data_IF_647158818320
#
_entry.id   IF_647158818320
#
_cell.length_a   1.000
_cell.length_b   1.000
_cell.length_c   1.000
_cell.angle_alpha   90.00
_cell.angle_beta   90.00
_cell.angle_gamma   90.00
#
_symmetry.space_group_name_H-M   'P 1'
#
loop_
_entity.id
_entity.type
_entity.pdbx_description
1 polymer ?
#
# COMPACT_ATOMS: atom_id res chain seq x y z
N UNK A 1 -20.38 21.30 -4.58
CA UNK A 1 -20.03 19.96 -5.53
C UNK A 1 -18.41 20.09 -5.96
N UNK A 2 -17.22 18.74 -5.53
CA UNK A 2 -16.27 19.32 -5.96
C UNK A 2 -15.93 19.36 -7.86
N UNK A 3 -15.15 20.15 -8.10
CA UNK A 3 -14.78 20.34 -9.82
C UNK A 3 -14.32 19.37 -9.98
N UNK A 4 -14.33 18.30 -11.41
CA UNK A 4 -13.66 17.33 -12.14
C UNK A 4 -12.19 17.73 -11.99
N UNK A 5 -11.92 16.57 -11.52
CA UNK A 5 -10.19 17.05 -11.41
C UNK A 5 -9.24 16.84 -12.73
N UNK A 6 -8.16 16.83 -12.79
CA UNK A 6 -7.43 16.22 -14.11
C UNK A 6 -6.95 15.23 -13.86
N UNK A 7 -6.46 14.53 -12.41
CA UNK A 7 -6.19 13.21 -12.29
C UNK A 7 -6.63 13.25 -10.89
N UNK A 8 -6.23 11.94 -10.44
CA UNK A 8 -7.05 11.28 -8.97
C UNK A 8 -4.93 10.65 -8.91
N UNK A 9 -4.68 10.90 -7.88
CA UNK A 9 -3.75 10.04 -7.88
C UNK A 9 -4.12 9.46 -6.12
N UNK A 10 -4.07 8.08 -6.24
CA UNK A 10 -4.23 7.22 -4.93
C UNK A 10 -3.29 6.11 -4.28
N UNK A 11 -3.08 6.13 -3.20
CA UNK A 11 -2.53 5.07 -2.06
C UNK A 11 -3.38 3.90 -2.40
N UNK A 12 -2.70 2.55 -1.67
CA UNK A 12 -3.38 1.48 -1.93
C UNK A 12 -3.56 1.53 -0.11
N UNK A 13 -2.38 0.70 0.70
CA UNK A 13 -2.75 0.31 1.48
C UNK A 13 -3.18 1.01 2.97
N UNK A 14 -3.90 0.23 3.54
CA UNK A 14 -4.91 1.43 4.41
C UNK A 14 -5.59 2.29 4.01
N UNK A 15 -5.61 2.48 3.04
CA UNK A 15 -6.66 3.33 2.03
C UNK A 15 -7.56 3.14 1.49
N UNK A 16 -7.85 1.45 0.33
CA UNK A 16 -8.88 1.28 -0.15
C UNK A 16 -8.93 -0.04 0.45
N UNK A 17 -8.57 -0.32 1.22
CA UNK A 17 -8.58 -1.92 1.80
C UNK A 17 -8.09 -1.71 3.57
N UNK A 18 -8.53 -2.35 4.42
CA UNK A 18 -7.53 -2.21 5.77
C UNK A 18 -7.18 -2.84 5.86
N UNK A 19 -5.46 -2.32 6.30
CA UNK A 19 -4.25 -3.08 6.46
C UNK A 19 -4.27 -4.32 7.99
N UNK A 20 -4.53 -3.85 9.09
CA UNK A 20 -4.43 -4.47 10.19
C UNK A 20 -4.95 -5.65 10.27
N UNK A 21 -6.48 -5.75 9.53
CA UNK A 21 -6.84 -7.27 9.44
C UNK A 21 -5.81 -8.37 8.77
N UNK A 22 -5.41 -8.10 7.27
CA UNK A 22 -4.54 -8.41 6.73
C UNK A 22 -3.66 -8.78 7.40
N UNK A 23 -2.53 -8.04 7.61
CA UNK A 23 -1.39 -7.72 8.65
C UNK A 23 -1.50 -9.01 9.56
N UNK A 24 -2.72 -9.39 10.65
CA UNK A 24 -2.68 -10.08 11.69
C UNK A 24 -2.94 -11.76 11.16
N UNK A 25 -3.79 -11.46 10.12
CA UNK A 25 -3.89 -13.16 9.29
C UNK A 25 -2.73 -13.56 8.98
N UNK A 26 -1.59 -12.55 7.87
CA UNK A 26 -0.76 -13.24 7.56
C UNK A 26 0.50 -13.70 8.52
N UNK A 27 0.58 -12.74 9.64
CA UNK A 27 1.65 -12.91 11.20
C UNK A 27 1.04 -14.94 11.49
N UNK A 28 -0.20 -14.80 11.63
CA UNK A 28 -0.92 -15.99 12.11
C UNK A 28 -0.63 -17.20 11.24
N UNK A 29 -0.69 -16.83 10.02
CA UNK A 29 -0.18 -18.00 8.90
C UNK A 29 1.16 -18.60 9.27
N UNK A 30 1.80 -17.24 9.32
CA UNK A 30 3.48 -17.70 9.27
C UNK A 30 3.90 -18.20 10.43
N UNK A 31 3.42 -17.87 11.34
CA UNK A 31 3.43 -18.73 12.80
C UNK A 31 3.25 -20.32 12.41
N UNK A 32 1.76 -20.57 12.16
CA UNK A 32 1.76 -21.93 12.40
C UNK A 32 2.33 -22.72 11.12
N UNK A 33 3.66 -22.16 10.10
CA UNK A 33 4.15 -23.39 9.61
C UNK A 33 5.59 -23.02 10.45
N UNK A 34 6.07 -22.19 11.50
CA UNK A 34 7.40 -21.28 11.57
C UNK A 34 6.99 -23.25 12.42
N UNK A 35 8.42 -23.02 13.24
CA UNK A 35 9.30 -24.13 14.13
C UNK A 35 8.47 -23.46 15.72
N UNK A 36 8.62 -22.12 15.56
CA UNK A 36 8.30 -21.64 16.70
C UNK A 36 7.00 -22.16 17.76
N UNK A 37 7.05 -22.76 18.85
CA UNK A 37 6.02 -23.12 19.58
C UNK A 37 5.07 -22.06 20.28
N UNK A 38 5.66 -20.95 20.70
CA UNK A 38 4.98 -19.82 21.34
C UNK A 38 4.84 -18.60 19.87
N UNK A 39 3.81 -18.19 19.90
CA UNK A 39 3.43 -17.00 19.20
C UNK A 39 3.71 -15.99 19.35
N UNK A 40 3.42 -15.45 20.79
CA UNK A 40 3.88 -14.44 21.23
C UNK A 40 5.66 -14.11 21.07
N UNK A 41 6.45 -14.91 21.22
CA UNK A 41 8.04 -15.19 21.33
C UNK A 41 7.99 -15.09 19.54
N UNK A 42 7.22 -15.87 18.64
CA UNK A 42 7.68 -15.35 17.41
C UNK A 42 7.07 -13.79 16.87
N UNK A 43 5.80 -13.36 17.79
CA UNK A 43 5.87 -11.97 17.21
C UNK A 43 6.92 -10.96 17.74
N UNK A 44 7.58 -10.89 18.80
CA UNK A 44 8.78 -10.69 19.12
C UNK A 44 9.50 -10.55 18.37
N UNK A 45 9.88 -11.81 17.73
CA UNK A 45 11.45 -12.00 17.30
C UNK A 45 11.00 -11.16 15.40
N UNK A 46 9.53 -11.69 15.15
CA UNK A 46 9.03 -10.66 13.95
C UNK A 46 9.37 -9.24 14.35
N UNK A 47 8.51 -8.68 15.48
CA UNK A 47 8.38 -7.54 15.46
C UNK A 47 10.32 -6.58 15.58
N UNK A 48 11.14 -7.21 16.17
CA UNK A 48 12.81 -7.14 16.03
C UNK A 48 13.40 -7.25 15.13
N UNK A 49 13.31 -8.08 14.31
CA UNK A 49 13.68 -8.42 12.90
C UNK A 49 13.67 -7.27 11.83
N UNK A 50 12.04 -6.92 11.65
CA UNK A 50 11.35 -5.76 11.18
C UNK A 50 12.00 -4.47 11.65
N UNK A 51 12.10 -3.79 12.94
CA UNK A 51 12.94 -3.07 13.37
C UNK A 51 14.52 -2.65 12.36
N UNK A 52 15.36 -3.82 12.76
CA UNK A 52 16.32 -3.53 12.07
C UNK A 52 16.40 -3.59 10.45
N UNK A 53 15.46 -4.66 9.77
CA UNK A 53 15.52 -4.44 8.51
C UNK A 53 14.98 -2.72 7.85
N UNK A 54 14.41 -2.27 8.63
CA UNK A 54 13.74 -1.14 8.76
C UNK A 54 14.70 0.50 8.95
N UNK A 55 15.42 0.12 10.02
CA UNK A 55 16.75 1.01 10.17
C UNK A 55 18.12 1.01 8.86
N UNK A 56 17.99 -0.61 8.65
CA UNK A 56 19.20 -0.86 7.41
C UNK A 56 19.03 0.02 6.10
N UNK A 57 18.00 -0.39 5.96
CA UNK A 57 17.49 0.47 4.41
C UNK A 57 16.14 1.24 4.34
N UNK A 58 16.46 2.65 5.29
CA UNK A 58 15.23 3.37 5.54
C UNK A 58 14.70 4.04 4.33
N UNK A 59 13.51 4.53 4.57
CA UNK A 59 13.29 5.33 2.78
C UNK A 59 13.35 4.88 1.71
N UNK A 60 13.02 2.82 1.42
CA UNK A 60 13.41 2.71 0.04
C UNK A 60 11.96 1.23 0.49
N UNK A 61 11.61 1.23 -0.83
CA UNK A 61 10.24 0.21 -1.08
C UNK A 61 10.33 -1.39 -0.41
N UNK A 62 12.05 -1.58 -0.38
CA UNK A 62 12.63 -2.93 0.05
C UNK A 62 12.36 -2.72 1.62
N UNK A 63 12.38 -1.43 2.40
CA UNK A 63 12.23 -1.50 3.91
C UNK A 63 10.89 -2.03 4.32
N UNK A 64 9.88 -2.73 3.48
CA UNK A 64 8.66 -2.91 3.65
C UNK A 64 8.47 -4.33 3.19
N UNK A 65 9.84 -5.25 2.87
CA UNK A 65 9.93 -6.59 2.07
C UNK A 65 9.46 -7.40 3.26
N UNK A 66 8.58 -8.21 3.56
CA UNK A 66 8.63 -9.62 4.47
C UNK A 66 10.13 -10.38 4.71
N UNK A 67 9.83 -10.40 3.35
CA UNK A 67 11.19 -12.05 3.18
C UNK A 67 12.54 -11.62 4.15
N UNK A 68 13.16 -10.05 3.86
CA UNK A 68 13.68 -9.67 4.76
C UNK A 68 13.38 -9.63 6.12
N UNK A 69 12.34 -9.49 6.87
CA UNK A 69 12.16 -9.84 7.94
C UNK A 69 12.27 -10.84 8.77
N UNK A 70 11.68 -11.62 7.53
CA UNK A 70 11.31 -13.17 8.35
C UNK A 70 13.12 -14.03 7.91
N UNK A 71 14.17 -13.87 7.13
CA UNK A 71 15.02 -13.94 6.71
C UNK A 71 15.86 -14.08 7.69
N UNK A 72 15.93 -12.21 8.67
CA UNK A 72 16.64 -11.76 9.98
C UNK A 72 15.90 -12.45 10.88
N UNK A 73 14.72 -12.66 11.24
CA UNK A 73 14.13 -13.48 12.10
C UNK A 73 14.83 -15.00 12.51
N UNK A 74 15.15 -15.39 11.40
CA UNK A 74 15.67 -16.78 11.59
C UNK A 74 17.12 -16.50 11.93
N UNK A 75 17.66 -15.71 11.10
CA UNK A 75 19.16 -15.74 11.01
C UNK A 75 19.53 -15.11 12.55
N UNK A 76 18.77 -14.07 13.37
CA UNK A 76 18.95 -13.65 14.51
C UNK A 76 18.86 -14.99 15.62
N UNK A 77 17.86 -15.51 15.53
CA UNK A 77 17.81 -17.16 16.16
C UNK A 77 18.81 -18.26 15.74
N UNK A 78 19.04 -18.75 14.51
CA UNK A 78 19.68 -19.73 14.10
C UNK A 78 21.03 -19.58 13.92
N UNK A 79 21.71 -18.31 14.09
CA UNK A 79 23.10 -17.59 13.46
C UNK A 79 23.95 -18.07 12.09
N UNK A 80 22.64 -18.41 11.60
CA UNK A 80 22.67 -18.90 9.70
C UNK A 80 21.49 -18.30 8.63
N UNK A 81 21.68 -18.42 7.50
CA UNK A 81 20.69 -17.73 6.82
C UNK A 81 19.92 -19.35 7.10
N UNK A 82 18.56 -19.38 6.66
CA UNK A 82 17.74 -20.80 6.47
C UNK A 82 16.92 -20.12 5.73
N UNK A 83 17.54 -20.55 4.04
CA UNK A 83 16.43 -20.25 3.03
C UNK A 83 15.36 -20.65 2.68
N UNK A 84 15.30 -21.79 3.10
CA UNK A 84 13.26 -22.71 2.45
C UNK A 84 12.76 -22.21 3.69
N UNK A 85 13.26 -22.05 5.32
CA UNK A 85 12.33 -21.27 6.47
C UNK A 85 11.52 -20.01 5.54
N UNK A 86 13.06 -19.73 5.53
CA UNK A 86 12.10 -17.99 5.16
C UNK A 86 11.25 -17.63 3.93
N UNK A 87 11.68 -18.14 2.94
CA UNK A 87 10.51 -18.59 1.95
C UNK A 87 9.22 -18.94 2.06
N UNK A 88 9.35 -20.17 2.88
CA UNK A 88 7.81 -20.73 3.54
C UNK A 88 7.30 -19.71 4.37
N UNK A 89 8.07 -19.11 4.97
CA UNK A 89 7.52 -17.96 6.12
C UNK A 89 6.65 -16.76 5.31
N UNK A 90 7.85 -16.26 4.04
CA UNK A 90 6.92 -15.44 3.67
C UNK A 90 5.72 -16.11 2.94
N UNK A 91 5.91 -16.78 2.37
CA UNK A 91 4.44 -17.17 1.52
C UNK A 91 3.39 -17.45 2.00
N UNK A 92 3.85 -18.04 3.59
CA UNK A 92 2.05 -18.14 4.32
C UNK A 92 1.89 -16.90 4.77
N UNK A 93 2.44 -16.15 5.34
CA UNK A 93 2.36 -14.50 5.74
C UNK A 93 1.20 -13.88 4.23
N UNK A 94 2.02 -14.07 3.10
CA UNK A 94 1.10 -13.12 2.01
C UNK A 94 -0.34 -14.09 1.36
N UNK A 95 0.16 -15.47 1.89
CA UNK A 95 -1.41 -15.93 1.51
C UNK A 95 -2.30 -16.00 2.52
N UNK A 96 -1.87 -16.21 4.02
CA UNK A 96 -2.66 -15.06 5.31
C UNK A 96 -3.07 -13.53 4.83
N UNK A 97 -2.61 -13.16 4.24
CA UNK A 97 -2.41 -11.41 4.10
C UNK A 97 -3.57 -11.36 3.17
N UNK A 98 -3.30 -12.13 1.98
CA UNK A 98 -4.48 -11.99 0.64
C UNK A 98 -5.87 -12.33 1.06
N UNK A 99 -5.42 -13.96 1.55
CA UNK A 99 -6.82 -14.36 2.17
C UNK A 99 -7.98 -13.63 2.90
N UNK A 100 -7.05 -12.65 3.95
CA UNK A 100 -7.99 -11.55 4.91
C UNK A 100 -8.16 -10.64 3.84
N UNK A 101 -7.73 -10.19 2.78
CA UNK A 101 -8.47 -9.22 2.28
C UNK A 101 -9.59 -8.84 1.42
N UNK A 102 -10.18 -7.27 1.99
CA UNK A 102 -11.20 -7.05 1.58
C UNK A 102 -11.60 -5.66 1.22
N UNK A 103 -11.96 -5.32 -0.19
CA UNK A 103 -12.08 -4.13 -0.31
C UNK A 103 -12.63 -3.61 -0.03
N UNK A 104 -12.72 -2.06 0.06
CA UNK A 104 -13.82 -1.02 0.88
C UNK A 104 -15.07 -1.13 0.06
N UNK A 105 -16.11 -0.94 1.05
CA UNK A 105 -17.69 -0.61 0.10
C UNK A 105 -17.40 0.40 -0.98
N UNK A 106 -18.04 0.95 -2.08
CA UNK A 106 -18.08 2.30 -2.25
C UNK A 106 -16.98 2.58 -3.35
N UNK A 107 -15.45 1.71 -3.58
CA UNK A 107 -14.62 2.03 -3.84
C UNK A 107 -14.38 1.53 -5.34
N UNK A 108 -14.91 0.24 -5.66
CA UNK A 108 -15.11 0.09 -6.94
C UNK A 108 -16.33 0.69 -7.75
N UNK A 109 -17.26 0.81 -7.46
CA UNK A 109 -18.31 1.97 -7.79
C UNK A 109 -17.43 3.19 -8.00
N UNK A 110 -16.87 3.77 -7.43
CA UNK A 110 -16.10 5.23 -7.64
C UNK A 110 -14.78 5.26 -9.07
N UNK A 111 -13.96 4.32 -8.53
CA UNK A 111 -13.17 3.99 -9.59
C UNK A 111 -13.94 3.48 -11.14
N UNK A 112 -14.96 2.99 -11.26
CA UNK A 112 -16.15 2.78 -12.27
C UNK A 112 -16.38 4.31 -12.75
N UNK A 113 -16.68 5.07 -12.05
CA UNK A 113 -17.57 6.41 -12.37
C UNK A 113 -16.37 7.24 -12.88
N UNK A 114 -15.08 7.24 -12.10
CA UNK A 114 -14.37 7.80 -12.63
C UNK A 114 -13.56 7.67 -13.65
N UNK A 115 -13.25 6.36 -14.07
CA UNK A 115 -12.90 5.82 -15.56
C UNK A 115 -14.16 6.06 -16.79
N UNK A 116 -15.30 5.95 -16.37
CA UNK A 116 -16.61 6.18 -17.20
C UNK A 116 -16.57 7.75 -17.15
N UNK A 117 -16.35 8.57 -16.69
CA UNK A 117 -16.40 10.06 -16.69
C UNK A 117 -14.90 10.54 -17.22
N UNK A 118 -13.76 9.39 -17.67
CA UNK A 118 -12.55 9.81 -18.52
C UNK A 118 -11.66 10.69 -17.60
N UNK A 119 -11.20 10.50 -16.24
CA UNK A 119 -10.46 10.64 -15.78
C UNK A 119 -9.56 10.48 -15.08
N UNK A 120 -8.14 10.50 -15.27
CA UNK A 120 -7.18 9.68 -15.14
C UNK A 120 -7.17 9.51 -13.67
N UNK A 121 -6.50 8.49 -13.22
CA UNK A 121 -6.44 7.66 -12.41
C UNK A 121 -4.83 6.95 -11.95
N UNK A 122 -4.22 6.87 -11.39
CA UNK A 122 -3.21 6.11 -10.99
C UNK A 122 -3.05 5.63 -9.47
N UNK A 123 -2.43 4.17 -9.45
CA UNK A 123 -1.57 3.89 -7.84
C UNK A 123 -0.78 4.29 -7.40
N UNK A 124 0.11 5.33 -6.64
CA UNK A 124 0.76 5.79 -5.91
C UNK A 124 1.26 4.94 -4.49
N UNK A 125 2.34 4.65 -4.60
CA UNK A 125 2.62 3.43 -3.10
C UNK A 125 4.50 3.13 -2.67
N UNK A 126 4.33 2.99 -1.61
CA UNK A 126 5.66 3.06 -0.63
C UNK A 126 6.20 1.42 -1.24
N UNK A 127 5.53 0.75 -1.59
CA UNK A 127 5.56 -0.66 -1.84
C UNK A 127 6.46 -1.44 -2.90
N UNK A 128 6.50 -2.41 -2.77
CA UNK A 128 7.16 -3.32 -4.05
C UNK A 128 5.99 -3.53 -5.22
N UNK A 129 6.99 -3.54 -6.32
CA UNK A 129 6.13 -3.40 -7.74
C UNK A 129 5.40 -5.28 -7.80
N UNK A 130 5.86 -6.29 -7.07
CA UNK A 130 4.98 -7.85 -7.25
C UNK A 130 3.86 -7.88 -6.35
N UNK A 131 4.08 -7.27 -4.89
CA UNK A 131 3.09 -7.10 -3.63
C UNK A 131 1.80 -6.17 -4.83
N UNK A 132 2.00 -5.08 -4.76
CA UNK A 132 0.98 -4.13 -5.16
C UNK A 132 0.21 -5.23 -6.19
N UNK A 133 0.80 -5.79 -7.36
CA UNK A 133 -0.50 -6.24 -8.60
C UNK A 133 -0.73 -7.62 -7.97
N UNK A 134 -0.10 -8.33 -7.30
CA UNK A 134 -1.20 -9.03 -6.42
C UNK A 134 -2.29 -8.59 -5.51
N UNK A 135 -1.74 -7.55 -4.50
CA UNK A 135 -2.95 -6.82 -4.04
C UNK A 135 -3.94 -6.24 -4.86
N UNK A 136 -3.72 -5.73 -5.75
CA UNK A 136 -4.97 -5.40 -6.89
C UNK A 136 -5.76 -6.48 -7.68
N UNK A 137 -5.30 -7.68 -8.03
CA UNK A 137 -5.92 -8.60 -8.09
C UNK A 137 -6.31 -9.32 -7.51
N UNK A 138 -5.89 -9.30 -6.27
CA UNK A 138 -6.95 -10.08 -5.08
C UNK A 138 -8.06 -9.21 -4.74
N UNK A 139 -7.83 -7.91 -4.83
CA UNK A 139 -9.01 -7.02 -4.11
C UNK A 139 -10.04 -6.98 -6.09
N UNK A 140 -9.48 -7.46 -6.90
CA UNK A 140 -10.34 -7.42 -8.41
C UNK A 140 -10.26 -6.02 -8.62
N UNK A 141 -9.45 -5.24 -8.40
CA UNK A 141 -9.22 -3.82 -8.78
C UNK A 141 -7.81 -3.69 -10.13
N UNK A 142 -7.71 -4.63 -10.30
CA UNK A 142 -6.26 -4.30 -11.33
C UNK A 142 -6.51 -3.63 -12.43
N UNK A 143 -7.77 -3.54 -13.42
CA UNK A 143 -8.11 -3.18 -14.33
C UNK A 143 -8.58 -1.74 -14.13
N UNK A 144 -8.57 -1.31 -12.37
CA UNK A 144 -9.22 0.17 -12.44
C UNK A 144 -8.58 1.51 -12.63
N UNK A 145 -7.45 1.57 -12.59
CA UNK A 145 -6.55 2.41 -12.71
C UNK A 145 -5.59 2.47 -14.19
N UNK A 146 -5.52 3.49 -14.22
CA UNK A 146 -4.34 3.29 -15.33
C UNK A 146 -2.91 2.88 -15.35
N UNK A 147 -2.41 3.26 -14.01
CA UNK A 147 -0.83 3.34 -13.72
C UNK A 147 -1.12 2.99 -11.99
N UNK A 148 0.31 1.94 -12.05
CA UNK A 148 1.17 1.72 -10.78
C UNK A 148 2.17 2.43 -10.88
N UNK A 149 2.35 3.19 -10.04
CA UNK A 149 3.65 3.56 -9.65
C UNK A 149 4.32 3.28 -8.25
N UNK A 150 5.02 2.53 -8.13
CA UNK A 150 5.80 1.89 -6.81
C UNK A 150 6.84 2.90 -6.35
N UNK A 151 7.20 2.43 -5.25
CA UNK A 151 8.37 3.10 -4.52
C UNK A 151 9.47 2.02 -5.07
N UNK A 152 9.49 0.63 -5.09
CA UNK A 152 10.90 0.03 -5.89
C UNK A 152 10.69 0.78 -7.50
N UNK A 153 10.07 1.10 -7.98
CA UNK A 153 10.49 1.56 -9.41
C UNK A 153 11.02 2.81 -9.73
N UNK A 154 10.65 3.90 -8.51
CA UNK A 154 10.94 5.33 -8.40
C UNK A 154 12.15 5.64 -7.78
N UNK A 155 12.67 4.36 -6.92
CA UNK A 155 13.65 4.52 -5.54
C UNK A 155 13.38 5.90 -4.77
N UNK A 156 12.34 5.84 -4.30
CA UNK A 156 11.89 6.87 -3.61
C UNK A 156 10.07 6.24 -3.03
N UNK A 157 10.00 6.50 -1.51
CA UNK A 157 9.02 6.45 -0.48
C UNK A 157 8.53 7.87 -0.22
N UNK A 158 7.08 7.92 -0.73
CA UNK A 158 6.42 9.16 -0.04
C UNK A 158 7.07 9.72 1.41
N UNK A 159 7.14 11.00 2.02
CA UNK A 159 6.53 12.26 1.02
C UNK A 159 7.80 12.39 -0.45
N UNK A 160 8.55 11.64 -0.87
CA UNK A 160 9.19 11.79 -1.80
C UNK A 160 8.94 12.72 -3.35
N UNK A 161 8.64 13.46 -3.59
CA UNK A 161 7.71 13.57 -5.01
C UNK A 161 8.25 12.67 -5.73
N UNK A 162 8.99 11.73 -6.68
CA UNK A 162 9.27 11.00 -7.01
C UNK A 162 8.36 10.64 -7.67
N UNK A 163 7.57 9.90 -7.26
CA UNK A 163 6.06 8.86 -7.70
C UNK A 163 4.89 9.73 -7.79
N UNK A 164 4.73 11.02 -7.38
CA UNK A 164 3.77 11.85 -7.81
C UNK A 164 3.79 11.86 -9.03
N UNK A 165 5.36 12.69 -9.04
CA UNK A 165 6.20 13.33 -10.56
C UNK A 165 5.92 12.08 -11.51
N UNK A 166 6.33 10.94 -11.09
CA UNK A 166 6.23 9.90 -11.94
C UNK A 166 4.47 9.63 -13.15
N UNK A 167 3.91 9.78 -12.00
CA UNK A 167 2.42 9.32 -12.40
C UNK A 167 1.83 10.59 -13.08
N UNK A 168 2.26 12.06 -12.86
CA UNK A 168 1.75 13.04 -13.35
C UNK A 168 2.26 13.20 -14.30
N UNK A 169 3.32 12.71 -15.43
CA UNK A 169 4.30 12.32 -16.47
C UNK A 169 3.71 12.18 -16.85
N UNK A 170 3.07 10.58 -16.39
CA UNK A 170 2.55 9.56 -17.44
C UNK A 170 1.54 9.94 -18.11
N UNK A 171 0.51 11.20 -17.19
CA UNK A 171 -0.25 11.35 -18.16
C UNK A 171 -0.68 12.65 -18.59
N UNK A 172 0.54 13.37 -18.73
CA UNK A 172 0.87 14.48 -19.49
C UNK A 172 0.56 16.15 -18.68
N UNK A 173 0.14 15.58 -17.31
CA UNK A 173 -0.59 16.85 -16.45
C UNK A 173 0.58 17.60 -15.60
N UNK A 174 0.78 18.77 -15.00
CA UNK A 174 1.31 19.54 -14.32
C UNK A 174 0.46 19.22 -12.88
N UNK A 175 1.18 19.11 -12.32
CA UNK A 175 0.95 19.47 -10.31
C UNK A 175 0.24 20.80 -10.30
N UNK A 176 -1.16 20.70 -9.36
CA UNK A 176 -1.79 21.81 -8.94
C UNK A 176 -2.62 20.84 -8.44
N UNK A 177 -3.82 22.30 -7.22
CA UNK A 177 -5.22 21.72 -7.03
C UNK A 177 -6.18 21.01 -8.12
N UNK A 178 -5.69 21.25 -9.11
CA UNK A 178 -7.24 20.33 -9.80
C UNK A 178 -6.52 18.71 -9.84
N UNK A 179 -5.30 18.30 -9.43
CA UNK A 179 -5.06 16.83 -9.20
C UNK A 179 -5.36 16.92 -8.23
N UNK A 180 -6.00 15.44 -7.51
CA UNK A 180 -6.34 15.04 -6.32
C UNK A 180 -4.92 14.03 -5.80
N UNK A 181 -4.86 13.96 -4.49
CA UNK A 181 -3.87 12.67 -3.81
C UNK A 181 -5.16 12.36 -2.64
N UNK A 182 -5.25 10.96 -2.78
CA UNK A 182 -6.10 10.31 -2.05
C UNK A 182 -5.61 9.25 -0.86
N UNK A 183 -5.51 9.52 0.15
CA UNK A 183 -4.13 8.39 1.40
C UNK A 183 -4.74 8.94 2.45
N UNK A 184 -4.40 7.36 3.31
CA UNK A 184 -4.65 7.69 4.79
C UNK A 184 -3.08 8.12 5.81
N UNK A 185 -2.07 8.70 5.21
CA UNK A 185 -0.87 8.74 5.89
C UNK A 185 -0.62 10.59 6.29
N UNK A 186 -1.01 10.96 7.23
CA UNK A 186 -0.86 12.78 6.96
C UNK A 186 0.61 13.10 7.24
N UNK A 187 1.49 12.24 7.25
CA UNK A 187 3.05 12.60 7.08
C UNK A 187 3.45 12.56 5.60
N UNK A 188 3.23 11.10 4.82
CA UNK A 188 3.27 10.59 3.56
C UNK A 188 2.69 11.22 2.45
N UNK A 189 1.52 10.87 2.19
CA UNK A 189 0.79 11.07 1.10
C UNK A 189 -0.05 12.14 1.36
N UNK A 190 -0.51 13.68 2.77
CA UNK A 190 -0.34 14.53 2.90
C UNK A 190 0.85 15.34 2.83
N UNK A 191 1.80 15.01 3.15
CA UNK A 191 3.09 15.70 2.47
C UNK A 191 3.57 15.96 1.60
N UNK A 192 3.21 14.97 0.93
CA UNK A 192 3.61 14.85 -0.68
C UNK A 192 2.51 15.78 -1.66
N UNK A 193 1.27 15.37 -1.53
CA UNK A 193 0.36 16.11 -1.67
C UNK A 193 0.66 17.84 -1.84
N UNK A 194 0.60 18.59 -0.21
CA UNK A 194 0.92 19.83 -0.31
C UNK A 194 2.60 20.12 -1.24
N UNK A 195 3.40 19.67 -1.02
CA UNK A 195 4.41 20.01 -1.34
C UNK A 195 4.78 19.94 -3.20
N UNK A 196 3.50 19.51 -3.86
CA UNK A 196 3.13 19.52 -5.28
C UNK A 196 2.08 20.63 -5.36
N UNK A 197 1.21 21.30 -4.29
CA UNK A 197 0.04 21.97 -4.34
C UNK A 197 -1.13 21.34 -4.96
N UNK A 198 -1.15 19.72 -4.48
CA UNK A 198 -2.45 19.08 -4.85
C UNK A 198 -3.32 18.97 -4.05
N UNK A 199 -4.94 18.50 -4.40
CA UNK A 199 -6.04 18.68 -3.27
C UNK A 199 -5.65 17.23 -2.42
N UNK A 200 -5.11 17.39 -1.33
CA UNK A 200 -5.46 16.15 -0.74
C UNK A 200 -6.71 15.72 0.32
N UNK A 201 -7.16 14.42 -0.18
CA UNK A 201 -8.27 13.46 0.23
C UNK A 201 -8.24 12.87 1.44
N UNK A 202 -8.16 13.48 2.80
CA UNK A 202 -7.18 11.92 3.65
C UNK A 202 -8.47 10.99 4.12
N UNK A 203 -8.04 10.10 3.52
CA UNK A 203 -8.82 8.53 4.37
C UNK A 203 -8.29 8.26 5.69
N UNK A 204 -9.43 9.39 6.62
CA UNK A 204 -9.79 8.38 7.85
C UNK A 204 -10.29 7.27 8.10
N UNK A 205 -9.53 6.01 8.39
CA UNK A 205 -10.64 4.81 8.41
C UNK A 205 -11.68 4.80 9.51
N UNK A 206 -11.43 5.70 10.85
CA UNK A 206 -12.50 6.11 11.80
C UNK A 206 -13.75 6.41 10.95
N UNK A 207 -13.49 7.20 9.78
CA UNK A 207 -15.05 7.27 8.64
C UNK A 207 -15.06 6.17 7.84
N UNK A 208 -16.22 5.70 8.12
CA UNK A 208 -17.08 4.99 7.92
C UNK A 208 -18.00 5.37 6.34
N UNK A 209 -18.13 6.57 5.87
CA UNK A 209 -18.97 7.19 4.79
C UNK A 209 -17.96 8.01 3.70
N UNK A 210 -16.57 8.17 3.58
CA UNK A 210 -15.94 8.51 3.33
C UNK A 210 -16.30 8.61 1.82
N UNK A 211 -16.42 7.03 1.44
CA UNK A 211 -16.58 6.70 -0.16
C UNK A 211 -17.39 7.10 -0.54
N UNK A 212 -18.34 7.00 -0.16
CA UNK A 212 -20.36 7.30 -0.29
C UNK A 212 -20.12 9.00 -0.16
N UNK A 213 -19.98 9.23 0.41
CA UNK A 213 -19.50 10.90 0.27
C UNK A 213 -18.69 11.30 -0.93
N UNK A 214 -17.59 10.90 -1.10
CA UNK A 214 -16.90 11.16 -2.59
C UNK A 214 -17.70 10.86 -3.77
N UNK A 215 -17.84 9.72 -3.31
CA UNK A 215 -19.15 9.33 -4.28
C UNK A 215 -20.47 10.32 -4.77
N UNK A 216 -20.81 10.89 -3.69
CA UNK A 216 -21.75 12.03 -4.24
C UNK A 216 -21.92 12.56 -4.45
N UNK A 217 -19.97 13.26 -3.88
CA UNK A 217 -19.18 14.38 -4.44
C UNK A 217 -18.59 14.87 -6.14
N UNK A 218 -18.88 13.52 -6.66
CA UNK A 218 -17.92 13.58 -8.08
C UNK A 218 -19.05 12.78 -9.39
N UNK A 219 -20.03 13.83 -9.07
CA UNK A 219 -21.37 13.20 -9.81
C UNK A 219 -21.27 14.33 -10.96
N UNK A 220 -20.18 14.25 -11.66
CA UNK A 220 -19.98 14.65 -13.25
C UNK A 220 -20.24 14.54 -14.39
#
# INVERSE_FOLDING_TARGET
>A
MLSKPAAILLDIDNTVYAYAPCHEAGLKAAFLVSELSDEAEFRAAYAEAREQAKHAIADTGAAHCRLLYFKRLLENRLGRTAPTASLALYKAYWDGYHAAMQLDPGVRELLSLWRDAGVPTAWVTDFTTEQQLRKLQTLSIADSVTYLVTAEEVGAVKPDPRGVDEALARFGIAPGPGVWFIGDDPKRDRGVAEARGLTFLWRDRTDKGFWDRLHAATKW
#
